data_IF_076696950666
#
_entry.id   IF_076696950666
#
_cell.length_a   1.000
_cell.length_b   1.000
_cell.length_c   1.000
_cell.angle_alpha   90.00
_cell.angle_beta   90.00
_cell.angle_gamma   90.00
#
_symmetry.space_group_name_H-M   'P 1'
#
loop_
_entity.id
_entity.type
_entity.pdbx_description
1 polymer ?
#
# COMPACT_ATOMS: atom_id res chain seq x y z
N UNK A 1 63.33 3.80 10.44
CA UNK A 1 63.99 4.92 9.71
C UNK A 1 62.91 5.77 9.59
N UNK A 2 62.62 6.79 9.81
CA UNK A 2 62.75 8.41 9.68
C UNK A 2 61.99 8.79 8.66
N UNK A 3 60.82 9.53 7.98
CA UNK A 3 60.92 10.88 9.16
C UNK A 3 59.35 11.59 8.43
N UNK A 4 58.54 11.87 9.33
CA UNK A 4 58.03 13.01 9.38
C UNK A 4 57.92 14.70 8.04
N UNK A 5 56.95 15.01 7.38
CA UNK A 5 56.60 16.20 7.73
C UNK A 5 55.28 16.66 7.33
N UNK A 6 54.45 17.43 8.15
CA UNK A 6 53.30 17.67 8.01
C UNK A 6 53.47 18.86 7.00
N UNK A 7 52.48 19.20 5.98
CA UNK A 7 52.03 20.53 5.97
C UNK A 7 51.14 21.11 5.92
N UNK A 8 50.01 21.69 6.91
CA UNK A 8 48.69 22.09 7.19
C UNK A 8 48.90 23.59 5.90
N UNK A 9 47.75 23.73 5.03
CA UNK A 9 47.27 24.97 4.20
C UNK A 9 45.53 25.22 4.29
N UNK A 10 45.14 26.01 5.12
CA UNK A 10 43.80 26.80 5.47
C UNK A 10 43.67 27.16 4.15
N UNK A 11 42.84 26.83 3.62
CA UNK A 11 41.73 27.57 2.49
C UNK A 11 40.11 27.65 2.68
N UNK A 12 40.13 29.00 3.38
CA UNK A 12 38.65 29.34 3.78
C UNK A 12 37.73 29.48 2.40
N UNK A 13 36.98 28.35 2.07
CA UNK A 13 36.35 28.69 1.08
C UNK A 13 34.77 29.08 1.88
N UNK A 14 34.13 30.29 1.32
CA UNK A 14 33.15 30.43 1.60
C UNK A 14 31.83 29.41 1.34
N UNK A 15 30.94 29.12 1.76
CA UNK A 15 29.78 28.39 1.66
C UNK A 15 28.82 29.19 0.98
N UNK A 16 28.89 29.11 0.13
CA UNK A 16 26.93 29.70 -1.14
C UNK A 16 25.79 28.52 -0.56
N UNK A 17 25.50 29.06 0.16
CA UNK A 17 24.10 28.04 0.35
C UNK A 17 23.55 27.62 -0.45
N UNK A 18 23.57 27.59 -1.82
CA UNK A 18 22.40 27.00 -2.67
C UNK A 18 21.30 26.16 -1.71
N UNK A 19 19.89 27.19 -1.02
CA UNK A 19 18.94 26.38 -1.05
C UNK A 19 18.43 26.30 -2.54
N UNK A 20 18.44 24.31 -2.11
CA UNK A 20 17.71 23.67 -3.73
C UNK A 20 16.30 23.85 -2.94
N UNK A 21 15.52 24.84 -3.85
CA UNK A 21 14.12 25.16 -3.79
C UNK A 21 13.35 23.26 -4.25
N UNK A 22 12.42 22.86 -3.94
CA UNK A 22 11.97 22.22 -4.10
C UNK A 22 10.88 22.35 -5.59
N UNK A 23 11.05 21.70 -6.41
CA UNK A 23 10.31 21.76 -7.74
C UNK A 23 9.14 21.89 -7.11
N UNK A 24 8.53 23.36 -7.57
CA UNK A 24 6.83 23.65 -7.59
C UNK A 24 5.93 22.78 -8.48
N UNK A 25 5.04 21.98 -7.60
CA UNK A 25 4.11 21.45 -8.29
C UNK A 25 3.17 21.86 -9.71
N UNK A 26 3.46 23.03 -10.34
CA UNK A 26 3.14 23.23 -11.41
C UNK A 26 4.14 23.30 -12.65
N UNK A 27 5.10 22.35 -12.55
CA UNK A 27 5.82 22.23 -13.70
C UNK A 27 5.34 21.53 -14.84
N UNK A 28 4.56 22.37 -15.59
CA UNK A 28 4.48 22.07 -16.92
C UNK A 28 5.13 20.72 -17.64
N UNK A 29 4.85 19.77 -18.18
CA UNK A 29 6.05 18.90 -18.57
C UNK A 29 6.65 20.06 -19.94
N UNK A 30 7.48 19.39 -20.82
CA UNK A 30 8.52 20.34 -21.64
C UNK A 30 7.39 19.24 -23.01
N UNK A 31 6.56 19.79 -24.04
CA UNK A 31 6.03 18.80 -24.75
C UNK A 31 7.10 18.28 -25.65
N UNK A 32 8.29 19.00 -25.84
CA UNK A 32 9.52 18.56 -27.15
C UNK A 32 10.28 17.28 -26.16
N UNK A 33 10.31 17.12 -24.80
CA UNK A 33 11.19 16.48 -23.94
C UNK A 33 10.56 15.16 -24.17
N UNK A 34 8.91 15.71 -23.71
CA UNK A 34 7.78 13.88 -24.16
C UNK A 34 7.91 13.44 -25.35
N UNK A 35 7.84 14.29 -26.25
CA UNK A 35 7.61 13.59 -27.50
C UNK A 35 8.86 13.16 -27.97
N UNK A 36 10.33 13.56 -27.94
CA UNK A 36 11.82 13.17 -28.24
C UNK A 36 11.45 11.77 -27.26
N UNK A 37 10.74 11.94 -26.01
CA UNK A 37 11.07 10.02 -25.05
C UNK A 37 9.90 9.41 -25.72
N UNK A 38 8.90 9.64 -26.43
CA UNK A 38 8.30 8.72 -26.50
C UNK A 38 8.67 8.02 -28.29
N UNK A 39 9.37 8.97 -28.70
CA UNK A 39 10.05 8.11 -30.32
C UNK A 39 11.01 7.37 -29.64
N UNK A 40 11.96 7.78 -28.77
CA UNK A 40 13.35 7.09 -28.50
C UNK A 40 12.93 5.53 -27.61
N UNK A 41 11.18 5.49 -27.11
CA UNK A 41 10.35 4.44 -27.07
C UNK A 41 9.63 3.41 -27.81
N UNK A 42 9.44 4.18 -29.07
CA UNK A 42 8.85 3.55 -30.04
C UNK A 42 10.18 2.97 -30.73
N UNK A 43 11.66 3.42 -30.09
CA UNK A 43 12.63 2.47 -31.60
C UNK A 43 12.69 1.32 -30.48
N UNK A 44 12.67 0.92 -29.23
CA UNK A 44 12.72 0.16 -28.31
C UNK A 44 11.32 -1.31 -28.30
N UNK A 45 10.53 -0.97 -28.92
CA UNK A 45 8.89 -1.44 -28.99
C UNK A 45 9.21 -2.42 -29.40
N UNK A 46 9.95 -2.47 -30.53
CA UNK A 46 10.06 -4.28 -31.09
C UNK A 46 10.99 -5.08 -30.39
N UNK A 47 12.34 -4.89 -29.84
CA UNK A 47 12.54 -5.63 -29.04
C UNK A 47 12.20 -6.04 -27.56
N UNK A 48 11.17 -4.87 -27.26
CA UNK A 48 10.61 -5.38 -25.72
C UNK A 48 9.09 -6.37 -26.30
N UNK A 49 8.63 -6.86 -27.37
CA UNK A 49 7.59 -8.00 -28.34
C UNK A 49 6.83 -6.98 -28.47
N UNK A 50 6.45 -5.18 -28.40
CA UNK A 50 5.28 -4.54 -28.53
C UNK A 50 5.52 -3.94 -30.33
N UNK A 51 4.45 -4.60 -30.98
CA UNK A 51 4.08 -4.26 -33.00
C UNK A 51 4.15 -2.63 -33.01
N UNK A 52 4.90 -2.25 -33.78
CA UNK A 52 4.94 -0.95 -34.17
C UNK A 52 3.57 -0.22 -34.28
N UNK A 53 2.42 -0.93 -35.06
CA UNK A 53 1.31 -0.40 -34.81
C UNK A 53 0.94 -0.91 -33.34
N UNK A 54 0.53 -1.77 -33.17
CA UNK A 54 0.14 -1.25 -31.56
C UNK A 54 0.79 -0.16 -30.54
N UNK A 55 2.23 -0.24 -31.15
CA UNK A 55 3.02 1.34 -30.17
C UNK A 55 2.19 2.51 -30.86
N UNK A 56 1.86 3.02 -31.95
CA UNK A 56 1.61 4.05 -32.94
C UNK A 56 0.23 4.41 -32.65
N UNK A 57 -0.39 3.45 -32.25
CA UNK A 57 -2.37 3.27 -32.04
C UNK A 57 -2.73 4.19 -30.57
N UNK A 58 -1.40 3.28 -29.59
CA UNK A 58 -2.10 3.32 -28.55
C UNK A 58 -1.12 4.91 -27.81
N UNK A 59 -0.31 5.14 -28.53
CA UNK A 59 0.46 6.49 -27.81
C UNK A 59 0.46 7.78 -28.56
N UNK A 60 -0.25 7.90 -30.02
CA UNK A 60 -0.73 9.23 -30.64
C UNK A 60 -0.57 10.00 -30.06
N UNK A 61 -1.96 10.14 -29.28
CA UNK A 61 -2.53 11.45 -28.57
C UNK A 61 -2.05 11.08 -26.87
N UNK A 62 -1.23 10.60 -26.60
CA UNK A 62 -0.99 10.54 -25.36
C UNK A 62 -0.32 11.82 -24.22
N UNK A 63 -0.76 12.65 -23.39
CA UNK A 63 0.00 13.69 -23.07
C UNK A 63 0.27 13.20 -21.58
N UNK A 64 1.14 13.91 -20.92
CA UNK A 64 1.85 13.24 -19.93
C UNK A 64 1.24 14.20 -18.85
N UNK A 65 0.98 13.37 -17.59
CA UNK A 65 0.27 13.63 -16.26
C UNK A 65 1.35 14.00 -15.16
N UNK A 66 1.53 14.73 -15.39
CA UNK A 66 3.07 15.45 -13.82
C UNK A 66 2.44 15.15 -12.48
N UNK A 67 1.24 15.03 -12.35
CA UNK A 67 0.60 15.12 -10.82
C UNK A 67 1.35 13.14 -10.58
N UNK A 68 1.29 12.52 -11.58
CA UNK A 68 1.97 11.33 -10.98
C UNK A 68 3.20 11.68 -10.75
N UNK A 69 4.35 12.35 -10.95
CA UNK A 69 5.37 12.71 -10.63
C UNK A 69 5.48 12.81 -9.13
N UNK A 70 4.39 13.77 -8.54
CA UNK A 70 4.33 14.97 -6.99
C UNK A 70 4.38 13.08 -6.69
N UNK A 71 3.67 12.23 -7.04
CA UNK A 71 3.17 10.65 -6.03
C UNK A 71 4.32 9.98 -6.11
N UNK A 72 5.38 9.86 -6.61
CA UNK A 72 6.36 9.30 -6.64
C UNK A 72 7.36 9.17 -5.00
N UNK A 73 6.80 10.17 -4.00
CA UNK A 73 7.37 10.41 -2.80
C UNK A 73 6.11 9.82 -2.28
N UNK A 74 4.76 9.99 -2.36
CA UNK A 74 3.92 9.77 -1.61
C UNK A 74 3.38 8.30 -1.25
N UNK A 75 4.23 7.65 -0.30
CA UNK A 75 3.93 5.90 -0.14
C UNK A 75 3.64 6.00 1.26
N UNK A 76 2.35 6.22 1.68
CA UNK A 76 1.54 5.66 3.41
C UNK A 76 2.08 4.61 3.92
N UNK A 77 2.22 3.54 3.25
CA UNK A 77 2.71 2.42 3.77
C UNK A 77 4.11 2.18 4.71
N UNK A 78 5.26 3.50 4.51
CA UNK A 78 6.52 3.55 4.67
C UNK A 78 5.99 4.66 5.92
N UNK A 79 5.08 5.85 5.90
CA UNK A 79 5.26 6.95 6.38
C UNK A 79 4.19 6.70 7.37
N UNK A 80 2.32 6.09 7.47
CA UNK A 80 1.79 5.78 8.46
C UNK A 80 1.98 4.74 9.40
N UNK A 81 1.73 5.27 10.86
CA UNK A 81 2.16 4.00 11.93
C UNK A 81 0.79 3.69 11.72
N UNK A 82 1.39 2.19 12.21
CA UNK A 82 1.35 1.06 11.79
C UNK A 82 -0.25 0.65 12.36
N UNK A 83 -0.46 1.75 13.85
CA UNK A 83 -1.79 1.20 13.94
C UNK A 83 -3.11 2.57 13.18
N UNK A 84 -2.59 3.10 12.28
CA UNK A 84 -3.74 3.94 11.92
C UNK A 84 -3.82 3.28 10.64
N UNK A 85 -2.83 2.47 9.69
CA UNK A 85 -2.50 1.78 8.59
C UNK A 85 -3.19 0.36 8.63
N UNK A 86 -3.55 -0.09 9.91
CA UNK A 86 -4.38 -1.16 10.29
C UNK A 86 -5.77 -0.85 10.67
N UNK A 87 -6.02 -0.22 11.66
CA UNK A 87 -7.53 0.97 11.54
C UNK A 87 -8.23 1.28 10.39
N UNK A 88 -7.15 1.59 8.95
CA UNK A 88 -7.96 2.15 8.09
C UNK A 88 -8.10 1.05 7.20
N UNK A 89 -6.99 -0.37 7.11
CA UNK A 89 -7.82 -1.38 6.43
C UNK A 89 -8.00 -2.45 6.77
N UNK A 90 -8.02 -2.85 8.08
CA UNK A 90 -9.03 -3.99 9.07
C UNK A 90 -10.30 -3.41 10.09
N UNK A 91 -11.37 -3.11 9.56
CA UNK A 91 -12.05 -2.34 9.99
C UNK A 91 -13.73 -3.48 9.93
N UNK A 92 -15.00 -3.14 10.75
CA UNK A 92 -15.81 -4.22 10.64
C UNK A 92 -16.30 -4.26 9.15
N UNK A 93 -16.84 -2.79 8.97
CA UNK A 93 -17.26 -2.85 7.48
C UNK A 93 -16.32 -3.99 6.32
N UNK A 94 -14.84 -3.81 6.32
CA UNK A 94 -13.95 -4.72 5.39
C UNK A 94 -14.00 -5.82 5.93
N UNK A 95 -14.30 -6.03 7.08
CA UNK A 95 -14.89 -7.69 7.50
C UNK A 95 -15.61 -8.45 7.51
N UNK A 96 -17.08 -7.01 6.92
CA UNK A 96 -18.40 -7.73 6.97
C UNK A 96 -18.60 -8.03 5.34
N UNK A 97 -18.02 -7.04 4.49
CA UNK A 97 -17.88 -7.36 2.68
C UNK A 97 -16.84 -8.53 2.65
N UNK A 98 -16.00 -8.58 2.87
CA UNK A 98 -15.12 -9.46 3.11
C UNK A 98 -15.84 -11.03 3.19
N UNK A 99 -16.08 -11.52 4.49
CA UNK A 99 -16.80 -12.20 4.91
C UNK A 99 -18.07 -12.68 3.88
N UNK A 100 -18.82 -11.61 3.26
CA UNK A 100 -20.16 -11.61 2.18
C UNK A 100 -19.38 -12.16 0.80
N UNK A 101 -17.53 -11.55 0.70
CA UNK A 101 -17.24 -11.95 -0.81
C UNK A 101 -17.00 -13.44 -0.64
N UNK A 102 -16.63 -14.01 0.39
CA UNK A 102 -15.74 -15.55 0.94
C UNK A 102 -17.36 -16.22 0.57
N UNK A 103 -18.39 -15.80 0.83
CA UNK A 103 -19.84 -16.61 0.64
C UNK A 103 -20.40 -16.21 -1.04
N UNK A 104 -20.15 -15.46 -1.34
CA UNK A 104 -20.18 -15.45 -2.88
C UNK A 104 -19.41 -15.79 -3.89
N UNK A 105 -18.02 -15.74 -3.71
CA UNK A 105 -17.25 -16.61 -4.51
C UNK A 105 -16.35 -17.89 -3.72
N UNK A 106 -17.58 -18.69 -3.24
CA UNK A 106 -16.91 -19.65 -2.52
C UNK A 106 -16.44 -20.76 -3.25
N UNK A 107 -17.74 -21.17 -4.64
CA UNK A 107 -17.14 -22.45 -5.47
C UNK A 107 -15.81 -22.18 -6.32
N UNK A 108 -15.51 -20.68 -6.55
CA UNK A 108 -14.24 -20.27 -7.31
C UNK A 108 -12.83 -20.33 -6.54
N UNK A 109 -13.34 -19.57 -5.05
CA UNK A 109 -12.42 -19.35 -3.99
C UNK A 109 -11.95 -21.37 -3.68
N UNK A 110 -12.73 -22.10 -3.84
CA UNK A 110 -12.78 -23.52 -3.45
C UNK A 110 -11.60 -24.28 -4.57
N UNK A 111 -11.87 -24.04 -5.62
CA UNK A 111 -11.12 -24.10 -6.96
C UNK A 111 -9.74 -23.65 -7.36
N UNK A 112 -9.55 -22.67 -7.05
CA UNK A 112 -8.08 -21.74 -6.27
C UNK A 112 -7.69 -22.10 -5.60
N UNK A 113 -7.97 -22.90 -4.30
CA UNK A 113 -7.21 -23.39 -3.09
C UNK A 113 -7.11 -24.35 -3.45
N UNK A 114 -7.42 -25.49 -4.24
CA UNK A 114 -7.58 -26.58 -4.54
C UNK A 114 -6.57 -26.88 -5.93
N UNK A 115 -6.26 -25.46 -6.69
CA UNK A 115 -5.12 -25.71 -7.62
C UNK A 115 -4.09 -25.42 -7.07
N UNK A 116 -4.49 -24.05 -6.48
CA UNK A 116 -3.26 -22.88 -5.65
C UNK A 116 -2.34 -23.15 -4.76
N UNK A 117 -3.43 -23.83 -3.75
CA UNK A 117 -3.00 -24.25 -2.50
C UNK A 117 -3.00 -23.26 -1.45
N UNK A 118 -3.56 -22.00 -1.78
CA UNK A 118 -3.60 -20.70 -0.90
C UNK A 118 -5.23 -20.47 0.18
N UNK A 119 -5.27 -20.34 0.94
CA UNK A 119 -6.54 -20.07 1.88
C UNK A 119 -6.82 -18.99 0.89
N UNK A 120 -8.22 -19.45 1.19
CA UNK A 120 -8.86 -18.55 0.32
C UNK A 120 -9.27 -16.94 1.41
N UNK A 121 -9.47 -16.89 2.30
CA UNK A 121 -9.38 -15.81 3.33
C UNK A 121 -8.49 -15.25 3.56
N UNK A 122 -7.15 -15.53 2.52
CA UNK A 122 -6.13 -14.77 2.52
C UNK A 122 -5.99 -13.88 1.20
N UNK A 123 -6.84 -14.71 -0.18
CA UNK A 123 -7.11 -14.20 -1.40
C UNK A 123 -8.03 -13.30 -1.03
N UNK A 124 -9.14 -13.41 -0.63
CA UNK A 124 -9.78 -12.32 -0.03
C UNK A 124 -9.72 -10.70 0.41
N UNK A 125 -8.95 -11.12 1.39
CA UNK A 125 -8.19 -10.40 2.38
C UNK A 125 -6.75 -9.34 1.34
N UNK A 126 -6.42 -9.86 0.44
CA UNK A 126 -5.96 -9.35 -0.79
C UNK A 126 -6.53 -8.25 -1.31
N UNK A 127 -7.77 -9.11 -1.83
CA UNK A 127 -8.65 -8.05 -2.75
C UNK A 127 -9.09 -6.82 -1.87
N UNK A 128 -9.63 -7.45 -0.87
CA UNK A 128 -10.05 -6.27 0.42
C UNK A 128 -9.37 -5.48 0.42
N UNK A 129 -7.77 -5.66 0.59
CA UNK A 129 -7.31 -4.38 1.18
C UNK A 129 -6.77 -3.46 -0.61
N UNK A 130 -6.93 -4.00 -1.42
CA UNK A 130 -5.64 -3.81 -2.76
C UNK A 130 -7.15 -2.83 -3.46
N UNK A 131 -8.71 -3.19 -3.59
CA UNK A 131 -9.28 -2.79 -3.95
C UNK A 131 -10.71 -1.99 -3.18
N UNK A 132 -10.84 -2.57 -2.06
CA UNK A 132 -12.33 -2.76 -1.25
C UNK A 132 -12.92 -3.58 -2.01
N UNK A 133 -12.63 -5.04 -2.48
CA UNK A 133 -13.28 -5.86 -3.06
C UNK A 133 -14.04 -5.19 -4.63
N UNK A 134 -13.01 -4.70 -5.67
CA UNK A 134 -13.29 -4.73 -6.78
C UNK A 134 -14.16 -2.96 -6.79
N UNK A 135 -14.73 -2.12 -5.73
CA UNK A 135 -14.92 -1.18 -5.36
C UNK A 135 -14.02 0.12 -6.01
N UNK A 136 -13.15 0.24 -6.12
CA UNK A 136 -12.06 0.87 -6.18
C UNK A 136 -10.88 0.51 -6.95
N UNK A 137 -10.94 0.97 -8.50
CA UNK A 137 -9.61 0.02 -8.80
C UNK A 137 -8.59 1.19 -9.67
N UNK A 138 -8.96 2.23 -8.97
CA UNK A 138 -8.32 3.64 -9.74
C UNK A 138 -8.28 3.87 -10.76
N UNK A 139 -8.54 5.29 -11.13
CA UNK A 139 -9.21 5.88 -12.67
C UNK A 139 -8.08 6.48 -13.19
N UNK A 140 -6.69 6.31 -12.86
CA UNK A 140 -5.65 6.82 -14.09
C UNK A 140 -5.63 6.05 -15.18
N UNK A 141 -5.54 6.03 -16.50
CA UNK A 141 -5.34 5.54 -17.37
C UNK A 141 -4.06 5.21 -17.62
N UNK A 142 -3.71 4.09 -17.55
CA UNK A 142 -2.19 3.27 -17.19
C UNK A 142 -1.09 4.01 -18.19
N UNK A 143 -1.84 4.27 -19.53
CA UNK A 143 -0.37 4.68 -20.65
C UNK A 143 -0.47 6.09 -20.30
N UNK A 144 -1.21 6.80 -19.54
CA UNK A 144 -0.59 7.83 -19.68
C UNK A 144 0.43 8.27 -18.33
N UNK A 145 0.05 7.24 -17.45
CA UNK A 145 0.84 7.27 -16.39
C UNK A 145 1.90 6.57 -16.42
N UNK A 146 2.07 5.72 -17.16
CA UNK A 146 3.57 4.82 -17.52
C UNK A 146 4.46 6.21 -18.26
N UNK A 147 3.72 6.18 -19.37
CA UNK A 147 4.61 6.84 -20.47
C UNK A 147 4.86 8.50 -19.80
N UNK A 148 4.61 8.81 -18.80
CA UNK A 148 5.12 10.03 -17.60
C UNK A 148 5.86 9.55 -16.95
N UNK A 149 5.88 8.15 -16.30
CA UNK A 149 7.15 7.93 -15.46
C UNK A 149 8.15 7.37 -16.10
N UNK A 150 7.86 6.85 -17.18
CA UNK A 150 9.26 6.81 -18.17
C UNK A 150 9.98 7.63 -18.67
N UNK A 151 9.30 8.88 -19.06
CA UNK A 151 9.83 10.07 -19.66
C UNK A 151 10.45 10.93 -18.31
N UNK A 152 9.89 10.71 -17.22
CA UNK A 152 9.93 11.54 -15.97
C UNK A 152 9.87 11.36 -14.85
N UNK A 153 10.61 12.08 -13.99
CA UNK A 153 11.08 11.63 -12.69
C UNK A 153 12.02 10.66 -12.14
N UNK A 154 11.91 9.87 -11.34
CA UNK A 154 12.68 9.22 -11.27
C UNK A 154 12.55 7.40 -11.15
N UNK A 155 13.70 6.62 -11.27
CA UNK A 155 12.91 4.87 -11.69
C UNK A 155 12.59 5.15 -13.05
N UNK A 156 12.76 5.70 -13.76
CA UNK A 156 11.96 5.55 -15.51
C UNK A 156 12.12 4.62 -15.99
N UNK A 157 13.71 3.38 -15.85
CA UNK A 157 13.78 1.93 -16.52
C UNK A 157 13.17 1.13 -16.02
N UNK A 158 12.79 1.01 -14.94
CA UNK A 158 11.48 0.30 -14.30
C UNK A 158 9.76 0.49 -14.81
N UNK A 159 9.21 1.81 -14.86
CA UNK A 159 8.44 2.10 -15.53
C UNK A 159 8.34 1.92 -16.93
N UNK A 160 9.39 1.61 -17.53
CA UNK A 160 9.32 1.71 -19.21
C UNK A 160 8.86 0.57 -19.04
N UNK A 161 9.72 -0.80 -18.52
CA UNK A 161 9.48 -2.05 -18.07
C UNK A 161 7.63 -2.10 -18.14
N UNK A 162 7.13 -1.27 -17.16
CA UNK A 162 5.92 -1.73 -17.32
C UNK A 162 5.18 -1.17 -18.01
N UNK A 163 5.41 0.47 -18.51
CA UNK A 163 4.56 0.52 -19.75
C UNK A 163 4.82 -0.13 -21.09
N UNK A 164 5.73 -1.10 -21.12
CA UNK A 164 5.93 -2.06 -22.61
C UNK A 164 4.84 -3.21 -21.94
N UNK A 165 4.84 -3.33 -21.24
CA UNK A 165 4.18 -4.80 -20.94
C UNK A 165 2.56 -4.20 -20.90
N UNK A 166 2.29 -3.14 -20.42
CA UNK A 166 0.63 -2.80 -20.56
C UNK A 166 0.34 -2.46 -22.02
N UNK A 167 1.21 -1.91 -23.17
CA UNK A 167 1.56 -2.02 -24.31
C UNK A 167 1.27 -4.06 -25.00
N UNK A 168 1.73 -4.74 -24.38
CA UNK A 168 1.55 -6.38 -24.53
C UNK A 168 0.58 -6.78 -24.03
N UNK A 169 -0.07 -6.69 -22.99
CA UNK A 169 -1.78 -6.56 -22.05
C UNK A 169 -2.81 -6.16 -23.40
N UNK A 170 -2.88 -5.10 -24.09
CA UNK A 170 -3.41 -4.39 -25.43
C UNK A 170 -3.51 -5.42 -26.29
N UNK A 171 -2.22 -5.61 -26.59
CA UNK A 171 -1.67 -6.37 -27.97
C UNK A 171 -2.32 -7.61 -27.89
N UNK A 172 -2.69 -8.78 -26.58
CA UNK A 172 -3.01 -9.82 -26.66
C UNK A 172 -4.30 -9.58 -26.51
N UNK A 173 -5.20 -8.57 -26.11
CA UNK A 173 -6.46 -8.23 -26.05
C UNK A 173 -7.37 -9.09 -25.27
N UNK A 174 -6.32 -9.13 -24.11
CA UNK A 174 -7.06 -9.91 -22.62
C UNK A 174 -7.95 -9.02 -22.10
N UNK A 175 -7.08 -7.20 -21.83
CA UNK A 175 -7.93 -6.62 -21.32
C UNK A 175 -8.17 -5.77 -22.55
N UNK A 176 -9.86 -4.83 -22.40
CA UNK A 176 -9.73 -3.79 -23.42
C UNK A 176 -9.16 -2.92 -22.62
N UNK A 177 -8.70 -1.79 -23.83
CA UNK A 177 -7.79 -0.42 -23.60
C UNK A 177 -8.47 -0.07 -22.56
N UNK A 178 -9.80 0.71 -23.03
CA UNK A 178 -10.54 1.72 -22.36
C UNK A 178 -10.59 1.62 -21.01
N UNK A 179 -10.63 0.05 -20.69
CA UNK A 179 -11.07 -0.35 -19.02
C UNK A 179 -9.27 -0.57 -18.43
N UNK A 180 -8.31 -0.36 -19.01
CA UNK A 180 -6.69 -0.44 -18.53
C UNK A 180 -6.15 1.15 -17.24
N UNK A 181 -7.59 1.51 -16.38
CA UNK A 181 -7.03 2.40 -15.70
C UNK A 181 -6.56 1.62 -14.47
N UNK A 182 -5.89 2.13 -13.53
CA UNK A 182 -5.41 1.62 -12.26
C UNK A 182 -4.98 3.16 -11.29
N UNK A 183 -3.56 2.23 -10.90
CA UNK A 183 -2.98 3.45 -9.62
C UNK A 183 -2.12 4.92 -10.31
N UNK A 184 -1.68 5.48 -9.71
CA UNK A 184 -0.66 6.36 -10.38
C UNK A 184 0.68 5.97 -10.71
N UNK A 185 1.02 4.72 -10.45
CA UNK A 185 1.89 4.13 -10.49
C UNK A 185 2.10 2.72 -11.64
N UNK A 186 0.70 2.00 -12.13
CA UNK A 186 -0.18 1.65 -13.26
C UNK A 186 -0.31 0.46 -12.43
N UNK A 187 -0.42 0.28 -11.10
CA UNK A 187 -0.90 -0.77 -10.58
C UNK A 187 -2.38 -0.93 -10.91
N UNK A 188 -3.47 -2.14 -11.45
CA UNK A 188 -4.77 -2.36 -11.97
C UNK A 188 -5.37 -3.77 -11.71
N UNK A 189 -6.48 -3.18 -12.24
CA UNK A 189 -7.70 -4.22 -11.75
C UNK A 189 -7.94 -4.83 -10.41
N UNK A 190 -8.63 -5.66 -10.39
CA UNK A 190 -9.12 -5.83 -8.50
C UNK A 190 -8.26 -6.18 -7.77
N UNK A 191 -7.11 -6.47 -7.69
CA UNK A 191 -6.40 -7.06 -7.18
C UNK A 191 -4.52 -6.23 -7.50
N UNK A 192 -4.78 -5.16 -8.45
CA UNK A 192 -3.43 -4.15 -8.26
C UNK A 192 -2.04 -5.10 -8.80
N UNK A 193 -2.68 -5.37 -9.33
CA UNK A 193 -1.10 -6.23 -9.99
C UNK A 193 -0.68 -5.25 -11.08
N UNK A 194 1.06 -4.91 -11.05
CA UNK A 194 1.61 -4.78 -12.00
C UNK A 194 1.82 -4.91 -13.38
N UNK A 195 1.82 -4.24 -14.81
CA UNK A 195 1.62 -5.02 -15.87
C UNK A 195 2.32 -6.49 -15.87
N UNK A 196 3.66 -5.62 -15.82
CA UNK A 196 4.76 -6.92 -15.58
C UNK A 196 4.37 -8.19 -14.72
N UNK A 197 3.80 -8.09 -13.67
CA UNK A 197 3.37 -9.32 -13.06
C UNK A 197 2.44 -9.51 -13.52
N UNK A 198 1.10 -8.99 -14.11
CA UNK A 198 0.26 -9.15 -14.75
C UNK A 198 0.67 -10.59 -15.90
N UNK A 199 0.96 -9.89 -16.87
CA UNK A 199 2.27 -10.93 -17.93
C UNK A 199 2.59 -12.47 -17.47
N UNK A 200 3.05 -12.05 -16.41
CA UNK A 200 3.56 -13.37 -15.41
C UNK A 200 3.12 -14.45 -15.13
N UNK A 201 2.08 -13.88 -14.09
CA UNK A 201 1.18 -14.55 -13.01
C UNK A 201 -0.38 -14.52 -13.24
N UNK A 202 -0.66 -13.75 -14.48
CA UNK A 202 -2.64 -13.86 -14.43
C UNK A 202 -2.42 -15.22 -15.20
N UNK A 203 -4.05 -15.85 -14.53
CA UNK A 203 -4.78 -16.99 -15.01
C UNK A 203 -6.12 -16.32 -15.80
N UNK A 204 -6.42 -17.15 -16.44
CA UNK A 204 -7.64 -17.40 -17.16
C UNK A 204 -8.15 -18.68 -16.69
N UNK A 205 -9.18 -18.30 -15.29
CA UNK A 205 -9.40 -19.11 -14.41
C UNK A 205 -11.48 -19.45 -14.60
N UNK A 206 -12.01 -18.12 -15.53
CA UNK A 206 -13.34 -18.90 -16.06
C UNK A 206 -13.25 -19.64 -17.36
N UNK A 207 -12.20 -19.56 -17.56
CA UNK A 207 -12.04 -20.29 -18.83
C UNK A 207 -12.50 -19.82 -20.51
N UNK A 208 -12.42 -18.53 -20.12
CA UNK A 208 -13.41 -17.92 -21.45
C UNK A 208 -12.04 -17.40 -22.75
N UNK A 209 -10.51 -17.33 -22.35
CA UNK A 209 -9.90 -17.72 -23.00
C UNK A 209 -8.57 -16.29 -23.11
N UNK A 210 -9.46 -15.20 -22.04
CA UNK A 210 -9.06 -13.72 -21.52
C UNK A 210 -8.19 -13.95 -19.71
N UNK A 211 -7.36 -12.79 -20.07
CA UNK A 211 -7.08 -13.25 -17.86
C UNK A 211 -7.37 -11.89 -17.85
N UNK A 212 -8.59 -11.46 -17.61
CA UNK A 212 -8.98 -10.42 -17.11
C UNK A 212 -9.01 -10.41 -15.83
N UNK A 213 -8.26 -9.32 -14.95
CA UNK A 213 -8.72 -8.64 -13.95
C UNK A 213 -9.14 -7.80 -13.27
N UNK A 214 -9.54 -7.47 -14.42
CA UNK A 214 -10.73 -6.20 -14.38
C UNK A 214 -12.31 -6.38 -14.09
N UNK A 215 -12.42 -7.04 -14.87
CA UNK A 215 -13.95 -7.72 -15.12
C UNK A 215 -14.19 -9.07 -14.65
N UNK A 216 -13.29 -9.56 -14.98
CA UNK A 216 -13.73 -10.98 -14.08
C UNK A 216 -13.20 -11.16 -12.65
N UNK A 217 -13.81 -11.46 -12.03
CA UNK A 217 -13.35 -11.68 -10.38
C UNK A 217 -12.62 -12.89 -10.40
N UNK A 218 -12.87 -13.74 -10.54
CA UNK A 218 -12.56 -15.44 -10.73
C UNK A 218 -11.31 -15.27 -11.49
N UNK A 219 -10.88 -14.56 -12.71
CA UNK A 219 -9.34 -14.62 -12.67
C UNK A 219 -8.46 -13.45 -11.31
N UNK A 220 -9.31 -12.45 -11.63
CA UNK A 220 -8.35 -11.63 -10.16
C UNK A 220 -7.96 -12.53 -9.10
N UNK A 221 -8.94 -13.75 -8.55
CA UNK A 221 -8.69 -14.27 -7.34
C UNK A 221 -8.18 -15.37 -7.28
N UNK A 222 -8.04 -16.14 -8.89
CA UNK A 222 -6.87 -17.03 -8.97
C UNK A 222 -5.67 -16.96 -9.45
N UNK A 223 -5.40 -15.50 -10.01
CA UNK A 223 -4.43 -14.72 -10.14
C UNK A 223 -3.30 -13.92 -8.98
N UNK A 224 -3.96 -13.88 -8.29
CA UNK A 224 -3.85 -13.62 -6.39
C UNK A 224 -3.24 -14.84 -5.51
N UNK A 225 -4.06 -15.94 -5.98
CA UNK A 225 -3.73 -16.80 -5.47
C UNK A 225 -2.66 -17.72 -6.24
N UNK A 226 -2.81 -17.15 -7.33
CA UNK A 226 -1.22 -18.05 -7.79
C UNK A 226 0.16 -17.06 -7.27
N UNK A 227 0.05 -15.78 -7.26
CA UNK A 227 1.14 -14.75 -7.12
C UNK A 227 1.43 -15.40 -5.96
N UNK A 228 0.39 -15.81 -4.86
CA UNK A 228 1.05 -16.37 -3.44
C UNK A 228 1.66 -17.07 -3.18
N UNK A 229 1.55 -18.31 -4.30
CA UNK A 229 1.89 -19.85 -4.79
C UNK A 229 3.40 -19.72 -4.99
N UNK A 230 3.83 -18.50 -6.42
CA UNK A 230 4.70 -18.19 -6.77
C UNK A 230 5.74 -17.48 -5.55
N UNK A 231 4.93 -16.65 -4.86
CA UNK A 231 6.19 -16.26 -4.25
C UNK A 231 6.73 -16.71 -2.53
N UNK A 232 5.92 -18.40 -2.80
CA UNK A 232 6.40 -19.29 -1.63
C UNK A 232 5.42 -20.08 -1.05
N UNK A 233 4.04 -19.58 -0.88
CA UNK A 233 2.96 -20.20 0.30
C UNK A 233 3.06 -20.97 0.19
N UNK A 234 2.74 -21.57 1.55
CA UNK A 234 2.90 -23.72 2.20
C UNK A 234 1.02 -23.60 2.81
N UNK A 235 0.75 -24.58 1.71
CA UNK A 235 -1.17 -25.33 2.27
C UNK A 235 -0.46 -25.32 3.76
N UNK A 236 -1.24 -24.63 4.77
CA UNK A 236 -1.34 -25.54 6.03
C UNK A 236 -0.46 -24.72 7.30
N UNK A 237 0.22 -24.09 6.53
CA UNK A 237 1.07 -22.92 7.10
C UNK A 237 0.39 -21.47 7.38
N UNK A 238 0.32 -21.29 8.61
CA UNK A 238 -0.27 -20.20 9.39
C UNK A 238 0.77 -19.14 8.99
N UNK A 239 0.27 -18.16 8.67
CA UNK A 239 1.06 -16.34 8.61
C UNK A 239 2.03 -16.54 9.72
N UNK A 240 1.24 -16.47 10.80
CA UNK A 240 2.15 -16.53 12.05
C UNK A 240 1.38 -16.20 13.22
N UNK A 241 1.11 -15.61 14.14
CA UNK A 241 0.69 -15.75 15.61
C UNK A 241 1.12 -14.33 16.48
N UNK A 242 0.28 -13.58 16.90
CA UNK A 242 0.48 -12.43 18.15
C UNK A 242 0.93 -13.65 19.35
N UNK A 243 2.28 -12.44 20.14
CA UNK A 243 2.67 -13.38 21.46
C UNK A 243 3.29 -12.33 22.01
N UNK A 244 3.67 -12.67 23.00
CA UNK A 244 3.64 -11.82 24.44
C UNK A 244 5.25 -12.52 24.43
N UNK A 245 5.88 -10.82 24.72
CA UNK A 245 7.31 -11.16 25.36
C UNK A 245 7.88 -11.77 26.36
N UNK A 246 8.67 -12.59 27.26
CA UNK A 246 8.77 -11.96 28.73
C UNK A 246 9.74 -11.13 28.80
N UNK A 247 9.66 -10.12 30.12
CA UNK A 247 10.30 -9.34 30.38
C UNK A 247 12.04 -9.43 29.96
N UNK A 248 12.91 -8.69 29.76
CA UNK A 248 14.30 -9.11 29.75
C UNK A 248 14.76 -9.77 28.47
N UNK A 249 13.69 -10.20 27.77
CA UNK A 249 14.05 -10.51 26.22
C UNK A 249 14.90 -9.70 25.54
N UNK A 250 16.27 -10.58 24.92
CA UNK A 250 16.82 -9.72 24.14
C UNK A 250 16.35 -9.50 22.39
N UNK A 251 15.80 -8.40 21.83
CA UNK A 251 15.43 -8.59 21.04
C UNK A 251 16.21 -7.73 19.73
N UNK A 252 17.44 -7.40 20.17
CA UNK A 252 18.04 -7.40 18.51
C UNK A 252 18.50 -8.00 17.61
N UNK A 253 18.04 -9.44 17.68
CA UNK A 253 17.87 -10.15 16.59
C UNK A 253 16.28 -10.03 16.05
N UNK A 254 15.60 -9.31 16.63
CA UNK A 254 14.26 -8.95 15.85
C UNK A 254 13.96 -8.96 14.56
N UNK A 255 13.62 -9.23 13.63
CA UNK A 255 13.39 -9.78 11.99
C UNK A 255 12.49 -10.41 11.33
N UNK A 256 11.63 -10.64 10.30
CA UNK A 256 10.69 -11.53 9.64
C UNK A 256 11.83 -12.58 8.91
N UNK A 257 13.26 -12.12 8.66
CA UNK A 257 14.18 -12.73 8.02
C UNK A 257 14.65 -13.91 8.69
N UNK A 258 15.12 -13.20 10.01
CA UNK A 258 15.54 -14.13 11.16
C UNK A 258 14.88 -15.23 11.67
N UNK A 259 14.67 -16.10 11.00
CA UNK A 259 14.04 -17.66 11.60
C UNK A 259 14.55 -18.23 12.27
N UNK A 260 13.99 -18.80 13.23
CA UNK A 260 14.16 -20.19 14.04
C UNK A 260 13.08 -21.22 14.25
N UNK A 261 13.33 -22.20 15.18
CA UNK A 261 12.42 -23.16 15.04
C UNK A 261 11.49 -22.12 16.29
N UNK A 262 9.95 -22.94 16.08
CA UNK A 262 9.06 -22.56 17.14
C UNK A 262 9.40 -22.68 18.30
N UNK A 263 10.32 -24.12 18.78
CA UNK A 263 10.31 -24.85 20.11
C UNK A 263 11.63 -23.77 20.57
N UNK A 264 12.35 -22.87 19.68
CA UNK A 264 13.71 -22.18 20.41
C UNK A 264 12.72 -20.80 20.78
N UNK A 265 11.71 -20.10 20.19
CA UNK A 265 11.15 -19.45 20.72
C UNK A 265 10.34 -19.51 21.93
N UNK A 266 9.72 -20.56 21.95
CA UNK A 266 9.21 -21.76 23.22
C UNK A 266 10.21 -21.45 24.31
N UNK A 267 11.30 -22.06 24.37
CA UNK A 267 12.57 -22.08 25.00
C UNK A 267 13.12 -20.79 25.83
N UNK A 268 12.56 -19.71 24.57
CA UNK A 268 13.15 -18.43 25.37
C UNK A 268 11.94 -17.87 25.98
N UNK A 269 10.71 -18.53 26.43
CA UNK A 269 9.23 -18.12 27.29
C UNK A 269 8.42 -17.48 26.41
N UNK A 270 8.50 -17.29 25.37
CA UNK A 270 7.92 -16.57 24.07
C UNK A 270 6.29 -17.49 24.40
N UNK A 271 5.48 -16.79 24.55
CA UNK A 271 3.60 -17.65 24.07
C UNK A 271 2.83 -16.76 23.52
N UNK A 272 1.92 -17.65 22.84
CA UNK A 272 0.91 -17.00 22.35
C UNK A 272 -0.02 -15.89 22.92
N UNK A 273 -0.37 -15.04 22.48
CA UNK A 273 -1.20 -13.51 22.95
C UNK A 273 -2.46 -14.17 23.26
N UNK A 274 -2.73 -14.85 22.40
CA UNK A 274 -4.36 -15.71 22.54
C UNK A 274 -4.32 -17.15 23.67
N UNK A 275 -3.33 -16.99 24.60
CA UNK A 275 -3.49 -17.98 25.44
C UNK A 275 -3.23 -19.40 25.16
N UNK A 276 -2.90 -19.95 23.60
CA UNK A 276 -2.94 -21.10 23.62
C UNK A 276 -1.34 -21.54 22.74
N UNK A 277 -1.19 -22.95 23.14
CA UNK A 277 0.05 -23.14 23.18
C UNK A 277 0.96 -22.68 21.60
N UNK A 278 2.19 -22.10 21.77
CA UNK A 278 3.10 -22.43 20.31
C UNK A 278 3.06 -24.15 19.37
N UNK A 279 3.18 -23.73 18.38
CA UNK A 279 2.85 -25.14 17.79
C UNK A 279 3.91 -25.50 17.84
N UNK A 280 4.10 -26.98 18.06
CA UNK A 280 5.36 -27.99 18.29
C UNK A 280 5.57 -28.29 17.13
N UNK A 281 7.50 -28.41 17.06
CA UNK A 281 7.32 -29.05 15.66
C UNK A 281 8.75 -28.37 15.39
N UNK A 282 9.33 -28.00 14.29
CA UNK A 282 10.23 -27.58 13.40
C UNK A 282 9.58 -25.99 12.59
N UNK A 283 8.57 -25.98 12.75
CA UNK A 283 8.07 -24.57 11.99
C UNK A 283 8.83 -23.32 12.54
N UNK A 284 9.19 -23.38 10.63
CA UNK A 284 10.03 -21.12 11.07
C UNK A 284 9.54 -20.28 11.05
N UNK A 285 10.02 -19.53 12.32
CA UNK A 285 9.08 -18.24 12.45
C UNK A 285 10.24 -17.12 12.61
N UNK A 286 10.29 -15.96 12.40
CA UNK A 286 11.11 -14.88 12.92
C UNK A 286 9.98 -13.67 13.80
N UNK A 287 10.75 -13.32 14.71
CA UNK A 287 10.29 -12.36 15.75
C UNK A 287 9.86 -10.74 14.76
N UNK A 288 9.03 -10.29 14.67
CA UNK A 288 8.21 -8.97 14.06
C UNK A 288 7.92 -8.11 15.06
N UNK A 289 8.25 -6.99 15.12
CA UNK A 289 8.23 -5.88 16.72
C UNK A 289 7.84 -4.83 15.60
N UNK A 290 6.63 -4.90 14.55
CA UNK A 290 6.19 -3.56 13.86
C UNK A 290 6.22 -1.62 14.41
N UNK A 291 6.10 -1.98 15.62
CA UNK A 291 6.22 -0.90 16.78
C UNK A 291 6.88 -0.95 18.10
N UNK A 292 7.95 -1.61 17.93
CA UNK A 292 9.22 -1.67 18.75
C UNK A 292 9.19 -2.60 19.80
N UNK A 293 9.56 -3.06 20.64
CA UNK A 293 9.46 -4.29 21.94
C UNK A 293 8.29 -3.44 22.84
N UNK A 294 7.94 -2.32 22.86
CA UNK A 294 6.65 -2.02 23.70
C UNK A 294 5.09 -2.36 23.11
N UNK A 295 5.27 -2.45 21.72
CA UNK A 295 3.78 -3.08 21.42
C UNK A 295 3.45 -4.22 20.77
N UNK A 296 2.43 -4.46 19.91
CA UNK A 296 2.49 -6.47 19.67
C UNK A 296 3.46 -7.11 19.01
N UNK A 297 3.65 -7.84 19.31
CA UNK A 297 5.21 -8.69 18.99
C UNK A 297 4.53 -9.99 18.20
N UNK A 298 5.00 -10.45 17.14
CA UNK A 298 4.70 -11.84 16.12
C UNK A 298 5.30 -12.43 15.91
N UNK A 299 4.70 -13.67 15.83
CA UNK A 299 5.76 -14.82 15.28
C UNK A 299 5.60 -15.03 14.01
N UNK A 300 6.47 -14.68 12.98
CA UNK A 300 6.02 -14.60 11.18
C UNK A 300 6.52 -15.91 10.57
N UNK A 301 6.00 -16.22 9.99
CA UNK A 301 6.11 -17.54 8.74
C UNK A 301 6.78 -17.14 7.65
N UNK A 302 7.05 -18.50 6.55
CA UNK A 302 7.20 -18.00 5.24
C UNK A 302 5.78 -17.54 4.62
N UNK A 303 4.68 -17.59 5.06
CA UNK A 303 3.36 -17.69 4.70
C UNK A 303 3.47 -15.63 4.77
N UNK A 304 4.01 -15.29 5.51
CA UNK A 304 3.58 -14.18 5.97
C UNK A 304 4.57 -13.01 4.89
N UNK A 305 6.09 -13.91 4.67
CA UNK A 305 7.06 -13.54 3.76
C UNK A 305 6.42 -13.42 1.83
N UNK A 306 5.32 -14.53 1.93
CA UNK A 306 4.56 -13.94 0.23
C UNK A 306 3.74 -13.15 0.56
N UNK A 307 3.24 -12.88 1.34
CA UNK A 307 2.44 -12.03 1.23
C UNK A 307 2.72 -10.22 1.48
N UNK A 308 4.13 -10.60 2.25
CA UNK A 308 4.83 -9.53 2.12
C UNK A 308 5.75 -9.19 0.51
N UNK A 309 5.73 -10.21 0.09
CA UNK A 309 6.40 -9.60 -1.50
C UNK A 309 5.49 -9.05 -2.66
N UNK A 310 4.13 -9.28 -2.33
CA UNK A 310 3.15 -8.27 -2.55
C UNK A 310 2.98 -6.83 -3.04
N UNK A 311 3.41 -6.35 -1.53
CA UNK A 311 3.81 -4.74 -1.82
C UNK A 311 5.14 -4.65 -0.79
N UNK A 312 6.38 -5.53 -0.70
CA UNK A 312 7.64 -5.02 -0.01
C UNK A 312 6.85 -4.47 1.22
N UNK A 313 6.14 -4.23 1.82
CA UNK A 313 5.68 -3.60 3.50
C UNK A 313 5.15 -4.72 4.67
N UNK A 314 5.70 -4.31 5.49
CA UNK A 314 5.46 -4.97 7.00
C UNK A 314 3.91 -4.75 7.46
N UNK A 315 3.81 -3.35 7.38
CA UNK A 315 2.59 -3.08 7.31
C UNK A 315 1.63 -3.39 6.99
N UNK A 316 1.50 -3.75 5.40
CA UNK A 316 0.71 -4.24 4.48
C UNK A 316 0.81 -6.05 4.58
N UNK A 317 1.62 -6.39 4.71
CA UNK A 317 1.60 -7.78 4.79
C UNK A 317 0.69 -8.24 6.28
N UNK A 318 1.06 -7.27 7.35
CA UNK A 318 0.76 -8.08 8.73
C UNK A 318 -0.77 -7.26 9.17
N UNK A 319 -1.65 -6.41 7.74
CA UNK A 319 -3.19 -6.08 7.62
C UNK A 319 -3.49 -7.15 6.57
N UNK A 320 -3.09 -7.21 5.97
CA UNK A 320 -3.58 -8.99 5.05
C UNK A 320 -3.38 -9.96 6.09
N UNK A 321 -2.80 -10.18 6.51
CA UNK A 321 -3.11 -11.10 7.43
C UNK A 321 -4.00 -10.89 8.88
N UNK A 322 -3.74 -10.13 9.67
CA UNK A 322 -4.55 -9.73 10.28
C UNK A 322 -6.22 -9.92 9.53
N UNK A 323 -6.69 -9.19 8.71
CA UNK A 323 -7.66 -9.05 8.15
C UNK A 323 -8.00 -10.41 8.03
N UNK A 324 -7.04 -11.19 7.08
CA UNK A 324 -7.25 -12.80 6.67
C UNK A 324 -8.23 -13.46 8.16
N UNK A 325 -7.67 -13.20 9.29
CA UNK A 325 -7.55 -13.92 10.37
C UNK A 325 -9.32 -13.79 10.77
N UNK A 326 -9.17 -11.76 10.72
CA UNK A 326 -10.65 -11.62 11.51
C UNK A 326 -12.00 -12.24 10.36
N UNK A 327 -11.82 -12.18 9.12
CA UNK A 327 -12.28 -12.84 7.78
C UNK A 327 -13.18 -14.50 8.63
N UNK A 328 -12.26 -15.30 9.00
CA UNK A 328 -11.88 -16.75 9.43
C UNK A 328 -12.88 -16.42 10.62
N UNK A 329 -12.93 -15.67 11.20
CA UNK A 329 -13.92 -15.06 12.98
C UNK A 329 -12.34 -15.24 14.02
N UNK A 330 -11.32 -14.78 13.89
CA UNK A 330 -10.77 -14.56 15.26
C UNK A 330 -10.83 -13.58 15.27
N UNK A 331 -10.38 -12.64 16.28
CA UNK A 331 -10.69 -11.34 17.22
C UNK A 331 -9.39 -10.44 16.60
N UNK A 332 -9.41 -9.25 17.59
CA UNK A 332 -8.61 -8.34 17.35
C UNK A 332 -7.09 -8.77 17.57
N UNK A 333 -6.10 -8.02 17.28
CA UNK A 333 -4.67 -8.20 18.18
C UNK A 333 -5.38 -8.07 19.85
N UNK A 334 -4.40 -8.70 20.99
CA UNK A 334 -4.88 -8.72 22.05
C UNK A 334 -3.79 -7.31 22.82
N UNK A 335 -2.98 -7.30 22.17
CA UNK A 335 -1.75 -6.20 23.21
C UNK A 335 -2.32 -4.98 22.53
N UNK A 336 -2.12 -3.81 23.41
CA UNK A 336 -2.50 -2.64 22.57
C UNK A 336 -1.22 -1.69 22.26
N UNK A 337 -1.80 -1.29 20.98
CA UNK A 337 -0.67 -0.47 20.34
C UNK A 337 0.34 0.36 21.29
N UNK A 338 1.36 0.67 20.97
CA UNK A 338 1.99 2.00 21.96
C UNK A 338 1.42 3.28 21.86
N UNK A 339 0.48 3.49 21.62
CA UNK A 339 -0.35 4.79 21.09
C UNK A 339 -1.18 5.41 22.06
N UNK A 340 -1.16 6.81 22.16
CA UNK A 340 -2.20 7.30 23.54
C UNK A 340 -3.70 8.00 22.18
N UNK A 341 -2.91 7.96 21.23
CA UNK A 341 -4.16 8.21 19.60
C UNK A 341 -4.25 7.39 18.93
N UNK A 342 -5.07 6.25 19.23
CA UNK A 342 -5.35 5.24 18.02
C UNK A 342 -5.76 6.00 16.82
N UNK A 343 -5.68 5.23 15.43
CA UNK A 343 -6.85 5.09 14.41
C UNK A 343 -7.66 5.34 14.28
N UNK A 344 -8.05 5.55 12.96
CA UNK A 344 -9.72 5.99 12.72
C UNK A 344 -9.84 4.28 11.79
N UNK A 345 -11.05 3.93 11.96
CA UNK A 345 -11.51 2.90 10.84
C UNK A 345 -12.34 4.02 9.75
N UNK A 346 -13.11 3.25 8.60
CA UNK A 346 -13.28 4.10 7.42
C UNK A 346 -14.77 4.49 7.89
N UNK A 347 -15.59 4.32 8.83
CA UNK A 347 -16.65 4.83 9.20
C UNK A 347 -16.12 6.04 10.23
N UNK A 348 -15.07 5.96 11.07
CA UNK A 348 -14.70 7.20 12.07
C UNK A 348 -14.21 8.19 11.01
N UNK A 349 -13.43 7.75 9.65
CA UNK A 349 -12.85 9.00 9.08
C UNK A 349 -14.25 9.78 8.48
N UNK A 350 -15.27 9.10 7.88
CA UNK A 350 -16.53 9.84 7.56
C UNK A 350 -16.92 10.39 8.17
N UNK A 351 -17.11 10.23 9.25
CA UNK A 351 -17.82 10.86 10.62
C UNK A 351 -16.86 11.40 11.11
N UNK A 352 -15.77 12.21 10.99
CA UNK A 352 -14.50 12.74 11.30
C UNK A 352 -14.55 14.01 10.15
N UNK A 353 -15.00 13.42 8.90
CA UNK A 353 -15.25 14.27 7.50
C UNK A 353 -16.63 14.58 7.69
N UNK A 354 -17.45 14.64 8.05
CA UNK A 354 -18.96 15.14 8.32
C UNK A 354 -18.99 16.48 9.46
N UNK A 355 -18.38 15.46 10.42
CA UNK A 355 -17.62 16.99 11.49
C UNK A 355 -17.38 17.89 11.24
N UNK A 356 -16.17 17.61 10.43
CA UNK A 356 -15.45 19.06 9.77
C UNK A 356 -16.34 19.83 8.47
N UNK A 357 -17.33 18.78 8.13
CA UNK A 357 -17.95 20.03 6.93
C UNK A 357 -19.19 20.76 7.70
N UNK A 358 -19.57 20.21 8.93
CA UNK A 358 -20.39 20.89 9.74
C UNK A 358 -19.96 21.88 10.15
N UNK A 359 -19.06 22.06 10.10
CA UNK A 359 -18.02 23.16 11.06
C UNK A 359 -17.72 24.37 10.08
N UNK A 360 -18.09 23.93 8.84
CA UNK A 360 -17.71 25.10 7.36
C UNK A 360 -16.35 24.56 7.00
N UNK A 361 -15.62 23.58 6.56
CA UNK A 361 -14.27 23.21 6.25
C UNK A 361 -15.13 22.59 4.53
N UNK A 362 -14.27 23.20 3.83
CA UNK A 362 -14.91 22.92 1.93
C UNK A 362 -13.84 21.93 2.10
N UNK A 363 -13.94 20.16 2.36
CA UNK A 363 -12.79 19.28 2.54
C UNK A 363 -13.65 17.99 0.88
N UNK A 364 -14.81 18.46 0.36
CA UNK A 364 -15.40 17.45 -0.45
C UNK A 364 -16.10 16.50 0.32
N UNK A 365 -16.70 16.10 -0.15
CA UNK A 365 -17.63 14.48 0.09
C UNK A 365 -16.66 13.87 1.38
N UNK A 366 -17.58 12.90 2.41
CA UNK A 366 -16.87 11.93 3.36
C UNK A 366 -16.49 11.01 3.02
N UNK A 367 -16.00 10.72 2.07
CA UNK A 367 -15.52 9.33 1.48
C UNK A 367 -14.53 8.61 2.48
N UNK A 368 -14.25 9.09 3.57
CA UNK A 368 -13.31 8.08 4.73
C UNK A 368 -11.54 8.34 3.73
N UNK A 369 -11.35 9.45 3.11
CA UNK A 369 -10.07 9.18 3.01
C UNK A 369 -9.21 10.26 3.41
N UNK A 370 -8.15 10.54 3.72
CA UNK A 370 -7.79 11.80 4.14
C UNK A 370 -6.57 12.56 3.53
N UNK A 371 -7.18 13.06 2.47
CA UNK A 371 -6.40 13.99 1.66
C UNK A 371 -6.46 15.11 2.20
N UNK A 372 -5.44 16.31 1.36
CA UNK A 372 -4.63 17.12 1.40
C UNK A 372 -5.74 18.27 2.67
N UNK A 373 -6.51 19.01 1.75
CA UNK A 373 -7.72 20.05 2.83
C UNK A 373 -8.66 18.57 3.86
N UNK A 374 -8.64 17.79 3.90
CA UNK A 374 -9.04 17.38 4.97
C UNK A 374 -8.13 17.38 6.29
N UNK A 375 -6.68 16.88 5.80
CA UNK A 375 -5.53 17.10 6.76
C UNK A 375 -5.23 18.69 7.23
N UNK A 376 -5.49 20.07 6.29
CA UNK A 376 -5.33 21.02 6.65
C UNK A 376 -6.25 21.63 7.29
N UNK A 377 -7.42 21.05 7.22
CA UNK A 377 -8.83 20.96 7.98
C UNK A 377 -9.01 20.87 9.21
N UNK A 378 -7.84 19.43 9.45
CA UNK A 378 -7.68 18.75 11.06
C UNK A 378 -6.44 20.06 11.27
N UNK A 379 -5.18 20.13 10.80
CA UNK A 379 -4.72 21.05 11.62
C UNK A 379 -5.28 22.75 12.06
N UNK A 380 -6.08 23.03 11.45
CA UNK A 380 -6.61 24.17 12.05
C UNK A 380 -7.38 23.79 13.14
N UNK A 381 -8.57 22.50 13.35
CA UNK A 381 -8.98 22.19 14.43
C UNK A 381 -8.10 21.76 15.56
N UNK A 382 -7.08 21.00 15.42
CA UNK A 382 -6.11 20.93 16.13
C UNK A 382 -5.18 21.81 16.83
N UNK A 383 -5.19 23.10 16.35
CA UNK A 383 -4.99 24.29 16.65
C UNK A 383 -5.62 25.07 18.37
N UNK A 384 -7.25 24.84 17.07
CA UNK A 384 -8.29 25.30 18.07
C UNK A 384 -8.09 24.20 19.55
N UNK A 385 -7.75 23.29 19.36
CA UNK A 385 -7.79 22.18 20.54
C UNK A 385 -6.58 22.14 21.20
N UNK A 386 -5.61 22.61 21.18
CA UNK A 386 -4.43 22.87 21.77
C UNK A 386 -3.85 21.87 21.72
N UNK A 387 -4.16 20.70 20.37
CA UNK A 387 -3.09 19.27 20.49
C UNK A 387 -2.32 19.99 19.34
N UNK A 388 -0.69 19.11 18.88
CA UNK A 388 -0.26 18.86 17.74
C UNK A 388 -0.80 18.73 16.63
N UNK A 389 -0.50 20.21 15.48
CA UNK A 389 -1.61 20.14 14.48
C UNK A 389 -0.35 19.91 13.37
N UNK A 390 -0.87 18.08 13.29
CA UNK A 390 0.00 17.75 12.76
C UNK A 390 -1.12 17.21 11.23
N UNK A 391 -2.37 17.47 11.13
CA UNK A 391 -3.37 17.10 10.20
C UNK A 391 -3.56 15.03 10.20
N UNK A 392 -3.05 14.52 11.30
CA UNK A 392 -3.37 13.24 11.44
C UNK A 392 -4.70 12.52 11.70
N UNK A 393 -5.33 12.18 11.59
CA UNK A 393 -6.91 11.66 12.02
C UNK A 393 -6.52 10.65 12.74
N UNK A 394 -6.44 11.17 14.06
CA UNK A 394 -6.91 10.32 15.59
C UNK A 394 -8.16 10.11 15.97
N UNK A 395 -8.36 9.38 17.17
CA UNK A 395 -9.55 9.29 18.31
C UNK A 395 -9.55 10.85 18.68
N UNK A 396 -8.01 11.18 19.23
CA UNK A 396 -8.42 12.43 19.92
C UNK A 396 -9.23 14.04 18.79
N UNK A 397 -8.41 13.62 18.18
CA UNK A 397 -9.73 14.64 16.69
C UNK A 397 -11.05 14.57 16.81
N UNK A 398 -11.18 13.25 16.70
CA UNK A 398 -12.61 12.74 16.85
C UNK A 398 -13.52 13.07 17.75
N UNK A 399 -12.56 12.80 18.63
CA UNK A 399 -13.30 13.25 20.29
C UNK A 399 -13.81 14.75 20.29
N UNK A 400 -12.89 15.54 19.83
CA UNK A 400 -12.63 16.80 20.42
C UNK A 400 -13.91 17.24 19.19
N UNK A 401 -13.77 17.41 18.36
CA UNK A 401 -15.10 17.25 17.40
C UNK A 401 -16.16 16.85 17.27
N UNK A 402 -16.31 15.77 17.81
CA UNK A 402 -18.31 15.30 18.80
C UNK A 402 -18.33 15.88 19.34
N UNK A 403 -17.41 16.63 20.33
CA UNK A 403 -18.08 17.53 21.86
C UNK A 403 -18.27 18.74 21.18
N UNK A 404 -17.13 19.24 20.35
CA UNK A 404 -17.59 20.73 19.94
C UNK A 404 -18.40 20.76 18.32
N UNK A 405 -18.98 20.18 18.38
CA UNK A 405 -19.75 19.95 16.54
C UNK A 405 -20.38 21.33 16.32
N UNK A 406 -21.15 21.67 17.17
CA UNK A 406 -22.23 22.55 17.31
C UNK A 406 -21.17 24.13 16.94
N UNK A 407 -20.02 24.71 17.43
CA UNK A 407 -19.57 25.26 17.12
C UNK A 407 -18.81 25.87 15.63
N UNK A 408 -19.43 27.14 15.14
CA UNK A 408 -18.38 27.39 13.79
C UNK A 408 -17.38 27.37 14.17
N UNK A 409 -15.60 27.43 12.99
CA UNK A 409 -15.08 27.70 13.45
C UNK A 409 -14.57 28.85 14.30
N UNK A 410 -13.40 29.04 15.24
CA UNK A 410 -12.71 30.75 15.29
C UNK A 410 -12.23 30.95 14.61
N UNK A 411 -13.32 32.56 13.65
CA UNK A 411 -13.53 33.35 12.68
C UNK A 411 -11.84 33.24 12.12
N UNK A 412 -11.27 32.52 11.01
CA UNK A 412 -10.03 32.42 10.69
C UNK A 412 -10.25 34.18 10.11
N UNK A 413 -9.37 35.15 10.54
CA UNK A 413 -8.85 36.41 10.59
C UNK A 413 -8.88 36.60 9.07
N UNK A 414 -9.87 37.55 8.47
CA UNK A 414 -9.79 37.93 7.05
C UNK A 414 -8.93 39.04 7.51
N UNK A 415 -7.85 39.56 6.21
CA UNK A 415 -6.78 40.07 6.09
C UNK A 415 -7.48 41.38 6.13
N UNK A 416 -6.69 42.75 6.73
CA UNK A 416 -7.36 43.91 6.96
C UNK A 416 -7.76 44.10 5.48
N UNK A 417 -9.08 44.79 5.46
CA UNK A 417 -9.59 45.50 4.19
C UNK A 417 -8.27 46.86 4.12
N UNK A 418 -7.99 47.24 3.28
CA UNK A 418 -6.98 48.27 2.84
C UNK A 418 -8.26 49.26 2.39
#
# INVERSE_FOLDING_TARGET
>A
MISRYSLTLLCLAMLAGGVCAAPAPDAAADPAAYASCLAQLRGQAAGQGVSAGTFDTYTRDLAPDMSVIASLDAQPEFKTPIWDYLAALVDDERIADGRQALRQWHAELARAQAQFGVDPATVVAVWGVESNFGKKLGGRPLLTSLSTLSCFGRRQSYFRGEFFATLKIIQQEHVRPERLNGSWAGAFGQTQFMPSTYLRLAVDFDGDGRRDLVDSVPDALASTANFLKRAGWKPDLPWGFEVTLPAGLDTSNAGRRNKRPMSAWAAQGIKRADGKPLPAGDMQAGLLLPAGPRGPAFLVTRNFDAVYSYNAAESYALAIAHLSDRLRGAGPFVQAWPTDDPGLSRAERRELQSLLIARGYDIGEPDGLIGARTREALQAVQREAGFTADGRAGQKSLQWLRQNAADPPASVNAPPAR
#
